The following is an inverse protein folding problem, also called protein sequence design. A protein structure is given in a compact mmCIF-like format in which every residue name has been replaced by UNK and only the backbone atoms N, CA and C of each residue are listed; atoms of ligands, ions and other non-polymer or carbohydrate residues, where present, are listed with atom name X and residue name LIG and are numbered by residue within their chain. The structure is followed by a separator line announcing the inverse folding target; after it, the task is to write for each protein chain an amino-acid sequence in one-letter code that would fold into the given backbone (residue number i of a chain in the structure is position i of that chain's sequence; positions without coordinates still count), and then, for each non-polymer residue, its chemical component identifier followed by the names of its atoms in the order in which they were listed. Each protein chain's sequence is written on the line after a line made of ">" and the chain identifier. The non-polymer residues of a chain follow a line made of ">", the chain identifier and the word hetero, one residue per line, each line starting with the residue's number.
data_IF_552106880066
#
_entry.id   IF_552106880066
#
_cell.length_a   1.000
_cell.length_b   1.000
_cell.length_c   1.000
_cell.angle_alpha   90.00
_cell.angle_beta   90.00
_cell.angle_gamma   90.00
#
_symmetry.space_group_name_H-M   'P 1'
#
loop_
_entity.id
_entity.type
_entity.pdbx_description
1 polymer ?
#
# COMPACT_ATOMS: atom_id res chain seq x y z
N UNK A 1 -75.14 -31.70 8.08
CA UNK A 1 -74.47 -31.24 7.75
C UNK A 1 -74.03 -31.22 6.24
N UNK A 2 -74.66 -30.15 5.41
CA UNK A 2 -74.58 -30.53 4.13
C UNK A 2 -72.81 -30.23 3.47
N UNK A 3 -72.51 -31.52 2.39
CA UNK A 3 -71.19 -30.71 1.55
C UNK A 3 -70.76 -29.52 0.89
N UNK A 4 -72.07 -28.72 1.03
CA UNK A 4 -71.68 -27.35 0.60
C UNK A 4 -70.76 -26.28 1.65
N UNK A 5 -71.26 -27.06 3.12
CA UNK A 5 -70.20 -25.79 4.24
C UNK A 5 -68.68 -26.41 3.79
N UNK A 6 -68.56 -27.66 3.99
CA UNK A 6 -67.21 -28.31 3.21
C UNK A 6 -66.52 -27.22 2.33
N UNK A 7 -67.11 -27.26 1.07
CA UNK A 7 -66.25 -27.02 0.02
C UNK A 7 -66.16 -25.57 0.47
N UNK A 8 -66.73 -24.34 1.03
CA UNK A 8 -66.51 -23.01 1.35
C UNK A 8 -65.65 -22.69 2.40
N UNK A 9 -65.71 -23.95 3.66
CA UNK A 9 -64.60 -23.95 4.54
C UNK A 9 -63.30 -24.52 4.22
N UNK A 10 -62.88 -25.19 3.07
CA UNK A 10 -61.96 -25.35 2.26
C UNK A 10 -61.23 -24.49 1.22
N UNK A 11 -61.79 -23.84 0.70
CA UNK A 11 -61.80 -22.76 -0.16
C UNK A 11 -61.24 -21.48 0.42
N UNK A 12 -62.00 -21.51 1.62
CA UNK A 12 -61.39 -20.18 2.62
C UNK A 12 -60.19 -20.41 2.87
N UNK A 13 -59.88 -21.85 3.68
CA UNK A 13 -58.31 -22.21 3.97
C UNK A 13 -57.53 -22.34 2.94
N UNK A 14 -57.60 -22.49 1.69
CA UNK A 14 -56.46 -22.54 0.62
C UNK A 14 -56.65 -20.84 0.33
N UNK A 15 -57.31 -19.88 -0.04
CA UNK A 15 -57.20 -18.79 0.03
C UNK A 15 -56.11 -18.20 1.10
N UNK A 16 -56.56 -18.60 2.55
CA UNK A 16 -55.92 -18.30 3.39
C UNK A 16 -54.35 -18.65 3.09
N UNK A 17 -54.36 -19.49 3.17
CA UNK A 17 -52.58 -20.38 3.03
C UNK A 17 -52.16 -20.23 1.90
N UNK A 18 -52.80 -19.55 0.60
CA UNK A 18 -52.38 -18.73 -0.60
C UNK A 18 -51.60 -17.61 -0.37
N UNK A 19 -52.64 -16.51 0.44
CA UNK A 19 -52.18 -15.20 0.62
C UNK A 19 -50.76 -15.44 1.67
N UNK A 20 -50.80 -16.22 2.43
CA UNK A 20 -49.69 -15.72 3.63
C UNK A 20 -48.65 -16.27 2.99
N UNK A 21 -48.45 -17.71 2.06
CA UNK A 21 -47.14 -18.18 1.23
C UNK A 21 -46.95 -17.25 0.20
N UNK A 22 -47.52 -16.39 -0.13
CA UNK A 22 -47.57 -14.91 -1.50
C UNK A 22 -47.04 -13.95 -0.44
N UNK A 23 -46.75 -13.48 0.91
CA UNK A 23 -46.65 -12.88 1.48
C UNK A 23 -44.84 -13.38 2.45
N UNK A 24 -45.01 -14.37 2.48
CA UNK A 24 -43.78 -15.06 2.74
C UNK A 24 -42.63 -14.89 1.63
N UNK A 25 -43.55 -15.37 0.03
CA UNK A 25 -42.65 -14.96 -0.53
C UNK A 25 -42.14 -13.53 -0.97
N UNK A 26 -43.04 -12.53 -0.87
CA UNK A 26 -42.63 -11.66 -1.01
C UNK A 26 -41.92 -10.94 -0.32
N UNK A 27 -42.17 -11.10 0.54
CA UNK A 27 -40.73 -10.36 1.84
C UNK A 27 -39.39 -11.18 1.63
N UNK A 28 -38.96 -12.64 1.25
CA UNK A 28 -38.23 -12.97 0.79
C UNK A 28 -37.88 -12.56 -0.73
N UNK A 29 -38.12 -12.22 -1.28
CA UNK A 29 -37.82 -11.27 -2.48
C UNK A 29 -37.26 -10.06 -2.05
N UNK A 30 -38.27 -9.42 -1.40
CA UNK A 30 -37.89 -7.96 -0.76
C UNK A 30 -36.40 -7.57 -0.50
N UNK A 31 -36.61 -8.80 0.47
CA UNK A 31 -35.21 -8.92 1.49
C UNK A 31 -33.84 -9.70 0.78
N UNK A 32 -33.91 -9.91 -0.16
CA UNK A 32 -33.33 -10.29 -0.86
C UNK A 32 -32.50 -8.93 -1.84
N UNK A 33 -33.63 -8.34 -2.39
CA UNK A 33 -33.45 -7.09 -2.81
C UNK A 33 -32.96 -5.88 -2.46
N UNK A 34 -33.28 -5.91 -1.39
CA UNK A 34 -32.36 -4.94 -0.23
C UNK A 34 -30.75 -5.32 0.12
N UNK A 35 -30.85 -6.75 0.27
CA UNK A 35 -29.21 -6.91 0.66
C UNK A 35 -28.30 -6.70 -0.56
N UNK A 36 -28.96 -7.25 -1.33
CA UNK A 36 -28.29 -7.11 -3.29
C UNK A 36 -27.60 -5.39 -3.36
N UNK A 37 -29.48 -4.65 -2.78
CA UNK A 37 -29.29 -3.26 -3.17
C UNK A 37 -28.03 -2.90 -1.97
N UNK A 38 -27.51 -2.98 -0.90
CA UNK A 38 -26.82 -2.69 0.03
C UNK A 38 -25.67 -3.46 -0.36
N UNK A 39 -25.50 -4.25 -1.16
CA UNK A 39 -24.13 -4.83 -1.79
C UNK A 39 -23.19 -4.14 -2.53
N UNK A 40 -24.78 -3.31 -3.54
CA UNK A 40 -24.18 -2.64 -4.58
C UNK A 40 -23.98 -1.18 -4.07
N UNK A 41 -24.32 -0.69 -3.10
CA UNK A 41 -23.99 0.67 -2.49
C UNK A 41 -22.86 0.28 -1.84
N UNK A 42 -22.44 -0.75 -1.55
CA UNK A 42 -21.32 -0.96 -0.62
C UNK A 42 -19.86 -1.21 -1.56
N UNK A 43 -20.07 -1.79 -2.16
CA UNK A 43 -19.44 -1.82 -3.52
C UNK A 43 -18.97 -0.27 -4.58
N UNK A 44 -19.85 0.03 -4.71
CA UNK A 44 -19.99 1.40 -5.11
C UNK A 44 -19.06 2.22 -4.56
N UNK A 45 -19.75 2.63 -2.62
CA UNK A 45 -19.34 3.38 -1.92
C UNK A 45 -17.38 3.19 -1.74
N UNK A 46 -17.21 1.93 -1.77
CA UNK A 46 -15.31 1.55 -2.26
C UNK A 46 -14.48 1.85 -3.18
N UNK A 47 -15.40 1.51 -4.55
CA UNK A 47 -14.96 2.06 -5.66
C UNK A 47 -14.98 3.32 -5.61
N UNK A 48 -15.63 4.41 -5.34
CA UNK A 48 -15.56 5.65 -5.05
C UNK A 48 -14.20 6.21 -4.19
N UNK A 49 -14.23 5.68 -3.09
CA UNK A 49 -13.04 5.56 -2.28
C UNK A 49 -11.86 5.45 -3.00
N UNK A 50 -11.62 4.34 -3.44
CA UNK A 50 -10.69 4.00 -4.15
C UNK A 50 -10.20 4.70 -5.26
N UNK A 51 -11.23 5.43 -6.16
CA UNK A 51 -10.96 6.30 -7.06
C UNK A 51 -10.48 7.47 -6.00
N UNK A 52 -11.34 7.65 -5.45
CA UNK A 52 -10.80 9.26 -4.83
C UNK A 52 -9.29 9.61 -4.06
N UNK A 53 -8.68 7.80 -3.50
CA UNK A 53 -7.52 7.38 -2.77
C UNK A 53 -6.32 7.55 -3.81
N UNK A 54 -6.69 6.95 -5.63
CA UNK A 54 -5.87 7.03 -6.54
C UNK A 54 -5.39 8.35 -6.77
N UNK A 55 -6.23 9.07 -7.06
CA UNK A 55 -6.07 10.74 -7.39
C UNK A 55 -5.42 11.31 -6.46
N UNK A 56 -5.62 11.13 -5.12
CA UNK A 56 -4.93 11.70 -4.04
C UNK A 56 -3.59 11.27 -3.88
N UNK A 57 -3.14 9.92 -4.43
CA UNK A 57 -1.64 9.20 -4.54
C UNK A 57 -1.27 10.07 -5.96
N UNK A 58 -1.89 10.27 -7.14
CA UNK A 58 -1.47 10.96 -7.74
C UNK A 58 -0.59 12.37 -8.22
N UNK A 59 -1.73 13.29 -6.77
CA UNK A 59 -1.40 14.58 -6.24
C UNK A 59 0.53 14.36 -5.37
N UNK A 60 0.04 13.17 -4.69
CA UNK A 60 1.05 13.16 -3.99
C UNK A 60 2.62 13.05 -4.61
N UNK A 61 2.46 12.01 -5.31
CA UNK A 61 3.42 11.24 -5.95
C UNK A 61 4.08 12.72 -6.63
N UNK A 62 3.56 13.49 -7.23
CA UNK A 62 4.36 15.02 -7.96
C UNK A 62 5.01 15.58 -6.98
N UNK A 63 4.22 16.05 -6.00
CA UNK A 63 4.85 16.59 -4.72
C UNK A 63 5.82 15.86 -4.45
N UNK A 64 5.91 15.12 -3.87
CA UNK A 64 6.99 13.89 -3.36
C UNK A 64 8.35 14.03 -4.19
N UNK A 65 8.19 14.00 -5.39
CA UNK A 65 9.17 14.39 -6.63
C UNK A 65 9.65 15.30 -6.79
N UNK A 66 9.16 16.39 -6.62
CA UNK A 66 9.30 17.82 -6.51
C UNK A 66 10.02 17.83 -5.32
N UNK A 67 9.88 17.74 -4.22
CA UNK A 67 10.34 17.37 -2.87
C UNK A 67 11.84 16.54 -3.42
N UNK A 68 12.03 15.47 -3.79
CA UNK A 68 13.05 15.13 -3.46
C UNK A 68 14.13 15.85 -4.74
N UNK A 69 13.32 16.18 -5.65
CA UNK A 69 14.36 17.46 -6.72
C UNK A 69 15.00 19.04 -5.84
N UNK A 70 14.04 19.74 -4.47
CA UNK A 70 14.42 20.25 -3.91
C UNK A 70 15.32 19.90 -2.92
N UNK A 71 15.23 18.69 -2.36
CA UNK A 71 16.33 18.18 -1.65
C UNK A 71 17.98 18.41 -2.40
N UNK A 72 18.03 18.11 -3.78
CA UNK A 72 19.14 17.74 -4.54
C UNK A 72 19.64 19.68 -5.49
N UNK A 73 18.65 20.47 -4.98
CA UNK A 73 19.01 21.56 -5.50
C UNK A 73 19.65 22.20 -4.28
N UNK A 74 19.88 21.96 -3.03
CA UNK A 74 20.36 22.35 -1.55
C UNK A 74 19.94 23.61 -1.15
N UNK A 75 18.32 23.85 -1.94
CA UNK A 75 17.92 25.05 -1.05
C UNK A 75 17.74 25.03 0.57
N UNK A 76 18.74 25.56 1.30
CA UNK A 76 19.10 25.40 2.46
C UNK A 76 18.37 26.27 3.22
N UNK A 77 16.97 26.95 2.80
CA UNK A 77 16.38 27.95 3.71
C UNK A 77 14.80 27.80 3.56
N UNK A 78 14.33 26.44 3.60
CA UNK A 78 12.85 26.35 2.80
C UNK A 78 12.89 25.16 4.49
N UNK A 79 11.70 25.69 5.11
CA UNK A 79 10.94 24.89 6.65
C UNK A 79 9.59 24.68 5.77
N UNK A 80 8.92 23.52 5.76
CA UNK A 80 9.84 22.36 6.86
C UNK A 80 10.95 21.90 5.51
N UNK A 81 11.62 21.17 6.31
CA UNK A 81 13.25 20.90 5.50
C UNK A 81 12.70 20.02 4.65
N UNK A 82 13.21 19.67 3.21
CA UNK A 82 12.65 19.51 1.93
C UNK A 82 13.18 17.76 2.47
N UNK A 83 13.96 17.31 2.79
CA UNK A 83 14.45 16.06 3.55
C UNK A 83 12.78 15.06 4.22
N UNK A 84 12.51 16.35 5.63
CA UNK A 84 11.49 15.40 6.07
C UNK A 84 10.17 15.66 5.20
N UNK A 85 10.57 16.81 4.40
CA UNK A 85 8.75 16.70 3.60
C UNK A 85 8.58 15.65 2.46
N UNK A 86 9.83 15.39 2.09
CA UNK A 86 10.14 13.63 1.13
C UNK A 86 10.03 12.61 2.29
N UNK A 87 9.99 12.49 3.36
CA UNK A 87 10.03 11.27 4.23
C UNK A 87 8.82 11.19 4.37
N UNK A 88 7.72 12.53 4.73
CA UNK A 88 6.29 12.40 4.86
C UNK A 88 5.52 12.37 3.76
N UNK A 89 5.81 12.88 2.80
CA UNK A 89 4.97 12.39 1.72
C UNK A 89 5.33 10.80 1.14
N UNK A 90 6.38 10.13 1.44
CA UNK A 90 6.70 9.19 1.35
C UNK A 90 5.96 8.25 1.86
N UNK A 91 5.61 8.15 3.34
CA UNK A 91 5.17 7.57 4.22
C UNK A 91 3.17 7.76 4.22
N UNK A 92 2.69 9.11 3.80
CA UNK A 92 1.37 9.31 3.08
C UNK A 92 1.00 8.55 1.65
N UNK A 93 1.97 8.18 1.30
CA UNK A 93 1.78 7.26 -0.37
C UNK A 93 1.87 5.92 0.36
N UNK A 94 2.69 5.41 0.99
CA UNK A 94 2.14 4.07 1.86
C UNK A 94 1.32 3.62 2.37
N UNK A 95 0.62 4.89 3.30
CA UNK A 95 -0.80 4.47 4.27
C UNK A 95 -1.78 4.65 3.09
N UNK A 96 -1.72 5.48 2.09
CA UNK A 96 -2.47 5.61 1.15
C UNK A 96 -2.92 3.99 0.17
N UNK A 97 -2.07 3.48 -0.17
CA UNK A 97 -1.54 2.52 -1.24
C UNK A 97 -2.41 1.30 -0.33
N UNK A 98 -3.24 1.09 0.97
CA UNK A 98 -3.57 -0.05 1.75
C UNK A 98 -4.89 -0.07 1.71
N UNK A 99 -5.62 0.87 0.56
CA UNK A 99 -6.90 1.25 0.18
C UNK A 99 -7.30 1.29 -1.24
N UNK A 100 -6.12 0.85 -1.80
CA UNK A 100 -6.25 0.63 -3.29
C UNK A 100 -6.34 -1.52 -3.26
N UNK A 101 -6.89 -1.69 -4.55
CA UNK A 101 -6.32 -3.26 -4.88
C UNK A 101 -4.98 -3.90 -5.25
N UNK A 102 -5.11 -4.84 -4.27
CA UNK A 102 -3.56 -5.69 -4.04
C UNK A 102 -2.15 -5.51 -5.02
N UNK A 103 -2.84 -5.43 -6.52
CA UNK A 103 -1.94 -5.54 -7.68
C UNK A 103 -1.69 -4.40 -7.54
N UNK A 104 -2.15 -3.10 -7.91
CA UNK A 104 -1.97 -1.98 -7.87
C UNK A 104 -1.59 -1.10 -6.67
N UNK A 105 -1.92 -2.00 -5.25
CA UNK A 105 -1.05 -1.22 -4.27
C UNK A 105 0.74 -1.70 -4.13
N UNK A 106 0.61 -2.34 -4.45
CA UNK A 106 2.24 -3.60 -4.51
C UNK A 106 3.44 -2.53 -5.93
N UNK A 107 2.45 -2.28 -6.67
CA UNK A 107 3.43 -1.48 -8.08
C UNK A 107 3.34 0.11 -7.51
N UNK A 108 2.35 0.54 -6.31
CA UNK A 108 2.35 1.70 -6.55
C UNK A 108 3.64 2.03 -5.27
N UNK A 109 3.70 0.54 -4.23
CA UNK A 109 4.78 0.61 -3.40
C UNK A 109 5.98 0.63 -3.76
N UNK A 110 5.97 -0.21 -4.64
CA UNK A 110 7.39 -0.17 -5.40
C UNK A 110 8.29 0.93 -6.26
N UNK A 111 7.09 1.56 -7.24
CA UNK A 111 7.48 2.82 -7.72
C UNK A 111 7.92 4.01 -6.56
N UNK A 112 7.04 3.78 -5.57
CA UNK A 112 7.31 4.88 -4.27
C UNK A 112 8.51 4.62 -3.64
N UNK A 113 8.93 3.52 -3.52
CA UNK A 113 10.14 2.57 -2.91
C UNK A 113 11.43 2.86 -3.66
N UNK A 114 11.15 3.18 -5.21
CA UNK A 114 11.95 2.97 -6.06
C UNK A 114 12.47 4.73 -6.45
N UNK A 115 11.33 5.71 -5.85
CA UNK A 115 11.48 6.74 -5.93
C UNK A 115 12.00 6.98 -4.92
N UNK A 116 12.11 7.15 -3.73
CA UNK A 116 12.56 7.14 -2.30
C UNK A 116 13.98 7.07 -2.65
N UNK A 117 14.43 6.10 -2.75
CA UNK A 117 15.47 5.46 -3.27
C UNK A 117 16.42 5.91 -4.29
N UNK A 118 16.09 6.58 -5.38
CA UNK A 118 16.51 6.84 -6.48
C UNK A 118 17.90 7.63 -6.49
N UNK A 119 18.00 8.40 -5.04
CA UNK A 119 19.60 9.02 -4.91
C UNK A 119 20.59 7.81 -5.03
N UNK A 120 20.28 6.70 -3.93
CA UNK A 120 21.23 5.54 -3.63
C UNK A 120 21.29 4.96 -5.03
N UNK A 121 20.45 4.12 -5.84
CA UNK A 121 20.33 3.84 -7.20
C UNK A 121 20.77 4.58 -8.20
N UNK A 122 20.43 5.72 -8.56
CA UNK A 122 21.25 6.34 -9.31
C UNK A 122 22.82 6.39 -9.23
N UNK A 123 23.32 6.58 -10.32
CA UNK A 123 25.39 6.85 -10.19
C UNK A 123 25.61 7.92 -9.99
N UNK A 124 25.84 7.91 -8.50
CA UNK A 124 26.59 9.16 -7.87
C UNK A 124 27.92 8.86 -7.38
N UNK A 125 28.07 9.85 -7.02
CA UNK A 125 29.85 10.60 -6.75
C UNK A 125 30.77 9.72 -6.31
N UNK A 126 31.15 7.93 -5.80
CA UNK A 126 31.38 7.78 -5.14
C UNK A 126 31.57 6.09 -5.98
N UNK A 127 30.77 5.84 -7.00
CA UNK A 127 30.55 5.00 -8.04
C UNK A 127 29.86 3.71 -7.86
N UNK A 128 29.45 3.57 -6.52
CA UNK A 128 28.18 2.12 -6.85
C UNK A 128 27.16 2.76 -6.54
N UNK A 129 26.28 3.16 -7.91
CA UNK A 129 25.15 3.42 -8.13
C UNK A 129 24.49 1.75 -8.65
N UNK A 130 23.61 1.02 -8.02
CA UNK A 130 23.18 0.42 -8.59
C UNK A 130 22.31 0.09 -9.63
N UNK A 131 22.24 1.36 -10.49
CA UNK A 131 21.23 1.48 -11.75
C UNK A 131 22.21 2.28 -12.35
N UNK A 132 22.03 2.25 -14.23
CA UNK A 132 22.87 2.92 -14.74
C UNK A 132 22.63 4.65 -15.30
N UNK A 133 21.40 4.88 -14.35
CA UNK A 133 20.26 6.03 -14.84
C UNK A 133 20.54 6.82 -13.96
N UNK A 134 20.42 8.18 -14.31
CA UNK A 134 20.55 9.33 -13.40
C UNK A 134 19.42 9.75 -12.44
N UNK A 135 19.47 9.97 -11.33
CA UNK A 135 18.41 9.66 -9.85
C UNK A 135 16.96 10.88 -10.94
N UNK A 136 17.50 12.26 -11.80
CA UNK A 136 16.03 12.39 -11.99
C UNK A 136 15.15 11.82 -13.42
N UNK A 137 16.14 10.94 -13.64
CA UNK A 137 15.33 10.24 -15.01
C UNK A 137 14.69 9.28 -13.88
N UNK A 138 15.31 8.52 -13.57
CA UNK A 138 14.45 7.57 -12.45
C UNK A 138 13.29 7.65 -11.86
N UNK A 139 13.10 9.20 -11.40
CA UNK A 139 11.75 10.03 -10.52
C UNK A 139 11.21 10.17 -12.01
N UNK A 140 11.11 10.04 -12.86
CA UNK A 140 10.72 10.86 -14.32
C UNK A 140 10.04 9.43 -14.33
N UNK A 141 10.35 8.65 -14.27
CA UNK A 141 10.14 7.17 -15.08
C UNK A 141 8.98 6.43 -13.88
N UNK A 142 9.41 6.70 -12.73
CA UNK A 142 8.19 6.27 -12.10
C UNK A 142 7.29 7.13 -11.99
N UNK A 143 7.13 8.32 -12.11
CA UNK A 143 6.09 9.27 -12.35
C UNK A 143 5.39 8.87 -13.66
N UNK A 144 5.78 8.28 -14.90
CA UNK A 144 5.15 7.70 -15.94
C UNK A 144 4.82 6.49 -15.48
N UNK A 145 5.15 5.97 -14.77
CA UNK A 145 4.91 4.32 -14.61
C UNK A 145 3.60 4.56 -13.53
N UNK A 146 3.90 5.27 -12.66
CA UNK A 146 1.89 5.35 -11.43
C UNK A 146 1.28 5.97 -12.30
N UNK A 147 1.29 6.95 -13.24
CA UNK A 147 0.04 7.60 -14.15
C UNK A 147 -0.41 6.47 -14.70
N UNK A 148 0.31 5.73 -15.37
CA UNK A 148 -0.02 4.57 -16.27
C UNK A 148 -1.18 3.78 -15.70
N UNK A 149 -0.57 3.23 -14.54
CA UNK A 149 -1.36 2.19 -13.59
C UNK A 149 -2.24 2.75 -13.27
N UNK A 150 -2.39 4.52 -12.37
CA UNK A 150 -3.64 4.92 -11.71
C UNK A 150 -4.55 4.97 -12.85
N UNK A 151 -4.24 5.93 -14.16
CA UNK A 151 -5.26 6.03 -15.19
C UNK A 151 -5.84 4.52 -15.34
N UNK A 152 -4.90 3.88 -16.18
CA UNK A 152 -5.92 2.32 -15.44
C UNK A 152 -6.84 2.12 -15.36
N UNK A 153 -6.81 1.96 -13.36
CA UNK A 153 -7.05 1.75 -12.71
C UNK A 153 -8.62 2.69 -13.06
N UNK A 154 -8.54 4.17 -12.60
CA UNK A 154 -9.29 4.95 -12.91
C UNK A 154 -10.30 4.91 -13.80
N UNK A 155 -10.15 4.19 -15.02
CA UNK A 155 -11.04 3.81 -16.07
C UNK A 155 -11.24 2.49 -16.13
N UNK A 156 -11.45 1.81 -15.43
CA UNK A 156 -11.80 0.72 -15.15
C UNK A 156 -11.10 -0.49 -15.97
N UNK A 157 -9.31 -0.11 -16.55
CA UNK A 157 -9.30 -1.15 -17.18
C UNK A 157 -8.18 -2.30 -16.52
N UNK A 158 -7.77 -3.42 -16.75
CA UNK A 158 -6.39 -4.11 -16.02
C UNK A 158 -5.35 -3.06 -15.79
N UNK A 159 -4.90 -3.06 -14.52
CA UNK A 159 -3.45 -2.47 -14.06
C UNK A 159 -2.52 -3.26 -15.31
N UNK A 160 -1.67 -2.53 -16.11
CA UNK A 160 -0.40 -2.59 -16.76
C UNK A 160 0.00 -3.57 -16.08
N UNK A 161 0.91 -4.70 -17.08
CA UNK A 161 2.06 -5.13 -16.32
C UNK A 161 3.48 -4.11 -16.09
N UNK A 162 3.69 -4.11 -14.82
CA UNK A 162 5.20 -2.74 -14.92
C UNK A 162 6.10 -3.29 -16.07
N UNK A 163 6.50 -2.23 -16.45
CA UNK A 163 7.47 -2.03 -17.46
C UNK A 163 8.91 -3.14 -17.18
N UNK A 164 9.62 -3.23 -18.57
CA UNK A 164 10.78 -3.78 -18.13
C UNK A 164 11.76 -3.38 -17.45
N UNK A 165 11.86 -1.59 -17.71
CA UNK A 165 12.14 -0.87 -17.02
C UNK A 165 12.18 -0.43 -15.26
N UNK A 166 11.00 -1.18 -14.83
CA UNK A 166 10.52 -0.65 -13.70
C UNK A 166 11.17 -2.26 -12.69
N UNK A 167 10.75 -3.45 -13.64
CA UNK A 167 11.75 -4.16 -13.14
C UNK A 167 13.49 -4.32 -12.57
N UNK A 168 13.57 -3.56 -13.46
CA UNK A 168 15.29 -3.54 -12.91
C UNK A 168 15.42 -1.96 -12.62
N UNK A 169 14.60 -1.42 -11.83
CA UNK A 169 14.38 -0.72 -10.42
C UNK A 169 14.90 -1.50 -9.46
N UNK A 170 13.71 -2.93 -9.62
CA UNK A 170 13.44 -3.31 -8.33
C UNK A 170 14.49 -3.96 -8.05
N UNK A 171 15.10 -4.88 -9.15
CA UNK A 171 16.76 -5.38 -9.01
C UNK A 171 17.44 -4.33 -8.40
N UNK A 172 17.61 -3.61 -8.61
CA UNK A 172 18.63 -2.98 -8.23
C UNK A 172 18.37 -2.02 -6.85
N UNK A 173 17.26 -2.10 -6.26
CA UNK A 173 16.53 -1.69 -5.61
C UNK A 173 16.91 -3.13 -4.15
N UNK A 174 16.69 -4.28 -4.87
CA UNK A 174 16.78 -5.57 -4.02
C UNK A 174 18.46 -5.52 -3.46
N UNK A 175 19.13 -5.12 -4.82
CA UNK A 175 20.47 -5.31 -4.44
C UNK A 175 21.16 -4.79 -3.69
N UNK A 176 20.84 -2.44 -3.26
CA UNK A 176 20.90 -2.07 -2.61
C UNK A 176 20.72 -2.46 -0.97
N UNK A 177 19.47 -3.10 -0.21
CA UNK A 177 18.83 -3.25 0.52
C UNK A 177 20.02 -4.86 0.90
N UNK A 178 20.07 -5.42 0.16
CA UNK A 178 21.24 -6.53 0.29
C UNK A 178 22.95 -6.37 0.55
N UNK A 179 23.34 -5.23 -0.13
CA UNK A 179 24.44 -4.86 0.21
C UNK A 179 23.97 -4.04 1.70
N UNK A 180 23.24 -3.49 1.92
CA UNK A 180 23.14 -2.53 3.20
C UNK A 180 22.75 -3.40 4.33
N UNK A 181 22.58 -4.76 4.11
CA UNK A 181 22.06 -5.90 4.97
C UNK A 181 23.70 -6.71 5.67
N UNK A 182 24.12 -6.84 4.28
CA UNK A 182 25.74 -7.34 4.66
C UNK A 182 26.20 -6.04 4.98
N UNK A 183 26.12 -4.47 4.95
CA UNK A 183 27.55 -4.30 5.96
C UNK A 183 26.73 -3.69 7.54
N UNK A 184 25.40 -3.69 7.78
CA UNK A 184 24.58 -3.81 9.04
C UNK A 184 25.48 -4.96 10.15
N UNK A 185 25.35 -6.26 9.20
CA UNK A 185 25.43 -7.33 9.39
C UNK A 185 27.07 -7.12 10.30
N UNK A 186 28.13 -6.84 9.25
CA UNK A 186 29.38 -6.90 9.53
C UNK A 186 29.54 -5.98 10.48
N UNK A 187 29.06 -4.59 10.69
CA UNK A 187 29.16 -3.60 12.15
C UNK A 187 28.26 -3.84 13.22
N UNK A 188 27.51 -4.81 13.17
CA UNK A 188 27.15 -5.46 14.44
C UNK A 188 28.50 -6.71 14.86
N UNK A 189 29.20 -7.72 13.86
CA UNK A 189 30.28 -8.71 14.33
C UNK A 189 31.25 -7.65 14.52
N UNK A 190 32.02 -6.51 14.32
CA UNK A 190 32.75 -5.50 14.87
C UNK A 190 32.80 -5.00 16.41
N UNK A 191 31.07 -5.08 16.20
CA UNK A 191 30.99 -4.03 17.64
C UNK A 191 30.71 -5.54 18.78
N UNK A 192 30.09 -6.61 18.57
CA UNK A 192 30.65 -7.74 19.34
C UNK A 192 31.91 -8.36 19.37
N UNK A 193 32.70 -7.95 18.64
CA UNK A 193 34.33 -8.34 18.83
C UNK A 193 34.79 -7.22 19.69
N UNK A 194 34.37 -5.84 19.28
CA UNK A 194 34.95 -5.09 20.29
C UNK A 194 34.33 -4.87 21.54
N UNK A 195 33.05 -5.22 21.70
CA UNK A 195 32.98 -5.66 23.05
C UNK A 195 33.29 -6.66 24.00
N UNK A 196 33.42 -8.11 23.21
CA UNK A 196 34.16 -8.96 23.61
C UNK A 196 35.92 -8.90 23.92
N UNK A 197 36.46 -8.04 23.47
CA UNK A 197 37.66 -7.15 23.61
C UNK A 197 37.91 -6.37 25.24
N UNK A 198 36.78 -5.29 25.26
CA UNK A 198 36.40 -4.47 26.33
C UNK A 198 36.36 -5.02 27.43
N UNK A 199 35.78 -6.63 27.84
CA UNK A 199 35.44 -7.12 28.42
C UNK A 199 36.79 -8.27 29.27
N UNK A 200 37.38 -8.84 27.90
CA UNK A 200 38.60 -9.36 27.89
C UNK A 200 39.74 -8.05 28.74
N UNK A 201 39.63 -7.00 28.36
CA UNK A 201 40.71 -6.15 28.91
C UNK A 201 40.21 -5.52 30.40
N UNK A 202 39.35 -5.62 30.90
CA UNK A 202 38.47 -5.54 32.94
C UNK A 202 37.81 -6.27 32.73
N UNK A 203 37.67 -7.62 33.11
CA UNK A 203 36.24 -8.47 33.66
C UNK A 203 35.46 -7.90 34.57
N UNK A 204 35.80 -6.63 35.65
CA UNK A 204 34.97 -6.18 35.85
C UNK A 204 33.75 -5.35 35.05
N UNK A 205 33.86 -5.21 33.95
CA UNK A 205 32.64 -4.54 32.90
C UNK A 205 32.19 -5.62 32.42
N UNK A 206 31.81 -6.76 32.91
CA UNK A 206 30.44 -7.58 32.77
C UNK A 206 29.68 -7.21 33.28
N UNK A 207 29.60 -6.54 34.52
CA UNK A 207 28.59 -5.97 35.55
C UNK A 207 27.44 -5.20 34.97
N UNK A 208 27.79 -4.07 34.45
CA UNK A 208 27.59 -3.09 33.41
C UNK A 208 26.25 -3.19 32.48
N UNK A 209 26.42 -4.69 31.78
CA UNK A 209 26.01 -4.93 30.54
C UNK A 209 24.88 -6.20 31.10
N UNK A 210 24.26 -6.12 32.63
CA UNK A 210 23.06 -7.02 32.72
C UNK A 210 22.37 -5.66 33.00
N UNK A 211 21.76 -5.38 31.43
CA UNK A 211 20.55 -5.02 31.66
C UNK A 211 19.05 -5.91 32.11
N UNK A 212 19.44 -5.63 33.75
CA UNK A 212 17.90 -6.78 34.04
C UNK A 212 16.84 -6.07 32.87
N UNK A 213 16.35 -6.53 32.52
CA UNK A 213 14.61 -7.16 31.54
C UNK A 213 14.33 -7.48 32.85
N UNK A 214 13.75 -6.43 34.08
CA UNK A 214 12.95 -6.76 34.92
C UNK A 214 11.57 -6.17 35.20
N UNK A 215 10.78 -7.49 34.42
CA UNK A 215 9.52 -7.22 34.05
C UNK A 215 8.66 -5.82 33.58
#
# INVERSE_FOLDING_TARGET
>A
MSNEVWLVLAGGAISVVAGIVGAVVNDLFKSREEARAEERAYTKSERDRQHGVAEQILTLFSQFAEAIEAVRRMAEDISPSPVERRYDLYNQIKQKTLYLPNDLADHVRLLADVAYHADELAPGRWGAGHHWQGQSTILQNCKIELEKELSAFLRGRPSPSLSSLAKQYELALEDDFDERRSDFAQEIAEAEDAQDEWIKRDPKNRAPLRITNDE
#
